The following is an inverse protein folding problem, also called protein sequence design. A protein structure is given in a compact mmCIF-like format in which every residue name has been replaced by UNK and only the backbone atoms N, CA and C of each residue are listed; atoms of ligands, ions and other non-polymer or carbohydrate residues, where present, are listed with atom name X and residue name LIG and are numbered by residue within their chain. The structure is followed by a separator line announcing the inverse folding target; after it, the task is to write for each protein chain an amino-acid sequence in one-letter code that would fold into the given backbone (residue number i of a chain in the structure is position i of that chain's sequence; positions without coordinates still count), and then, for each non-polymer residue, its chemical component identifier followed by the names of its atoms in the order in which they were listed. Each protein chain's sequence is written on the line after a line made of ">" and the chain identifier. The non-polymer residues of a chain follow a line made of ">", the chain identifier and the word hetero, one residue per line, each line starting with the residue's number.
data_IF_528844824595
#
_entry.id   IF_528844824595
#
_cell.length_a   1.000
_cell.length_b   1.000
_cell.length_c   1.000
_cell.angle_alpha   90.00
_cell.angle_beta   90.00
_cell.angle_gamma   90.00
#
_symmetry.space_group_name_H-M   'P 1'
#
loop_
_entity.id
_entity.type
_entity.pdbx_description
1 polymer ?
#
# COMPACT_ATOMS: atom_id res chain seq x y z
N UNK A 1 -3.50 -13.17 -8.96
CA UNK A 1 -3.68 -12.05 -9.14
C UNK A 1 -2.82 -11.18 -8.33
N UNK A 2 -1.56 -10.01 -8.98
CA UNK A 2 -1.10 -9.91 -8.69
C UNK A 2 -1.33 -7.83 -8.11
N UNK A 3 -1.01 -7.86 -6.60
CA UNK A 3 -1.42 -7.02 -5.64
C UNK A 3 -0.18 -6.28 -5.90
N UNK A 4 0.35 -4.56 -5.83
CA UNK A 4 1.04 -3.71 -5.00
C UNK A 4 0.26 -3.05 -4.47
N UNK A 5 1.07 -2.90 -2.79
CA UNK A 5 0.73 -2.22 -2.03
C UNK A 5 1.75 -0.96 -1.81
N UNK A 6 0.85 -0.03 -0.96
CA UNK A 6 1.26 0.98 -0.96
C UNK A 6 1.32 1.48 0.98
N UNK A 7 2.36 1.98 1.66
CA UNK A 7 1.78 2.44 2.75
C UNK A 7 2.80 3.61 2.90
N UNK A 8 1.40 5.00 2.37
CA UNK A 8 1.68 6.21 2.07
C UNK A 8 2.11 7.54 3.20
N UNK A 9 3.28 7.30 3.21
CA UNK A 9 3.68 8.69 3.82
C UNK A 9 4.54 10.03 2.99
N UNK A 10 4.16 10.93 3.48
CA UNK A 10 4.33 12.15 2.87
C UNK A 10 5.98 12.43 2.16
N UNK A 11 6.87 12.00 3.38
CA UNK A 11 8.12 12.03 2.74
C UNK A 11 9.27 10.35 2.13
N UNK A 12 8.67 9.54 2.69
CA UNK A 12 8.62 7.98 2.23
C UNK A 12 7.30 7.32 1.99
N UNK A 13 6.93 6.31 0.53
CA UNK A 13 6.20 5.63 0.45
C UNK A 13 6.49 4.00 0.59
N UNK A 14 6.22 3.06 1.48
CA UNK A 14 6.87 1.54 1.58
C UNK A 14 5.65 0.92 0.45
N UNK A 15 6.27 0.02 -0.23
CA UNK A 15 6.03 -0.93 -1.42
C UNK A 15 6.10 -2.01 -1.16
N UNK A 16 4.98 -2.62 -1.21
CA UNK A 16 4.68 -4.66 -1.39
C UNK A 16 4.22 -5.24 -2.25
N UNK A 17 4.25 -6.36 -2.58
CA UNK A 17 3.78 -6.63 -3.89
C UNK A 17 3.36 -8.38 -3.49
N UNK A 18 2.38 -8.96 -3.99
CA UNK A 18 1.97 -10.08 -3.81
C UNK A 18 2.01 -10.92 -5.14
N UNK A 19 2.76 -12.27 -4.58
CA UNK A 19 3.36 -13.25 -5.61
C UNK A 19 1.86 -13.34 -6.33
N UNK A 20 2.06 -14.28 -8.07
CA UNK A 20 0.69 -14.67 -8.86
C UNK A 20 -0.46 -15.06 -7.75
N UNK A 21 -0.49 -15.84 -7.61
CA UNK A 21 -1.27 -16.27 -6.72
C UNK A 21 -2.14 -15.30 -5.69
N UNK A 22 -2.10 -14.36 -5.16
CA UNK A 22 -2.21 -13.36 -4.26
C UNK A 22 -2.16 -13.92 -2.71
N UNK A 23 -0.98 -14.71 -2.80
CA UNK A 23 -1.39 -15.08 -0.95
C UNK A 23 -0.17 -14.64 -0.02
N UNK A 24 1.18 -14.38 -0.68
CA UNK A 24 1.96 -14.00 -0.15
C UNK A 24 2.35 -12.72 -0.19
N UNK A 25 2.80 -12.02 0.23
CA UNK A 25 3.20 -10.48 0.34
C UNK A 25 4.55 -10.19 0.94
N UNK A 26 5.24 -9.23 -0.26
CA UNK A 26 6.95 -9.68 -0.17
C UNK A 26 6.97 -7.93 0.21
N UNK A 27 8.06 -7.35 0.70
CA UNK A 27 8.73 -5.84 0.85
C UNK A 27 9.20 -5.72 -0.40
N UNK A 28 8.91 -4.63 -1.66
CA UNK A 28 10.03 -4.21 -1.85
C UNK A 28 10.84 -3.24 -1.75
N UNK A 29 10.56 -2.26 -1.45
CA UNK A 29 11.49 -0.77 -0.79
C UNK A 29 10.66 0.04 -0.79
N UNK A 30 11.12 1.26 -1.00
CA UNK A 30 10.67 2.61 -0.79
C UNK A 30 10.07 3.60 -1.64
N UNK A 31 9.50 3.95 -1.96
CA UNK A 31 9.71 5.15 -2.85
C UNK A 31 9.64 6.32 -2.36
N UNK A 32 10.45 7.81 -2.47
CA UNK A 32 10.48 8.57 -1.70
C UNK A 32 9.88 9.71 -2.50
N UNK A 33 9.24 10.29 -1.71
CA UNK A 33 8.18 11.83 -2.42
C UNK A 33 7.26 11.00 -2.94
N UNK A 34 6.53 9.97 -3.18
CA UNK A 34 5.53 9.58 -3.93
C UNK A 34 4.36 10.34 -4.37
N UNK A 35 4.11 11.45 -3.97
CA UNK A 35 3.04 12.09 -4.42
C UNK A 35 3.87 13.00 -5.32
N UNK A 36 4.59 13.01 -5.66
CA UNK A 36 5.43 13.84 -6.84
C UNK A 36 5.14 13.43 -8.09
N UNK A 37 5.70 13.93 -9.15
CA UNK A 37 5.38 13.68 -10.82
C UNK A 37 6.90 12.71 -10.46
N UNK A 38 7.71 12.97 -10.10
CA UNK A 38 8.75 11.41 -10.32
C UNK A 38 8.24 10.48 -9.58
N UNK A 39 8.11 10.66 -8.22
CA UNK A 39 7.56 9.33 -7.04
C UNK A 39 6.47 8.69 -7.83
N UNK A 40 4.59 9.16 -8.63
CA UNK A 40 4.03 8.33 -8.95
C UNK A 40 4.66 8.05 -10.61
N UNK A 41 5.48 8.88 -10.95
CA UNK A 41 6.12 8.21 -12.26
C UNK A 41 6.83 6.76 -11.72
N UNK A 42 7.62 6.74 -10.73
CA UNK A 42 8.17 5.16 -10.33
C UNK A 42 7.10 4.24 -9.82
N UNK A 43 6.38 4.94 -9.76
CA UNK A 43 5.07 3.77 -8.98
C UNK A 43 4.49 3.10 -10.13
N UNK A 44 4.24 4.06 -11.20
CA UNK A 44 4.06 3.47 -12.68
C UNK A 44 4.85 2.53 -12.76
N UNK A 45 6.68 2.49 -13.22
CA UNK A 45 6.87 2.03 -13.44
C UNK A 45 7.29 0.40 -12.73
N UNK A 46 7.28 0.68 -11.59
CA UNK A 46 7.02 -0.57 -10.59
C UNK A 46 5.48 -1.88 -10.86
N UNK A 47 4.84 -1.12 -10.91
CA UNK A 47 3.16 -1.61 -12.09
C UNK A 47 3.42 -2.12 -12.88
N UNK A 48 4.32 -2.02 -13.68
CA UNK A 48 4.57 -2.51 -15.25
C UNK A 48 5.62 -3.21 -14.83
N UNK A 49 6.43 -3.12 -13.66
CA UNK A 49 7.74 -4.00 -13.77
C UNK A 49 7.53 -5.48 -13.10
N UNK A 50 6.54 -5.19 -12.36
CA UNK A 50 5.62 -6.44 -11.62
C UNK A 50 4.74 -7.29 -11.83
N UNK A 51 4.11 -6.43 -13.08
CA UNK A 51 2.77 -6.83 -13.89
C UNK A 51 1.74 -7.00 -12.80
N UNK A 52 1.67 -5.50 -12.00
CA UNK A 52 0.57 -5.87 -10.41
C UNK A 52 -0.74 -5.47 -11.63
N UNK A 53 -1.99 -6.14 -11.37
CA UNK A 53 -3.11 -5.88 -11.42
C UNK A 53 -4.15 -4.66 -10.75
N UNK A 54 -3.19 -4.53 -9.73
CA UNK A 54 -4.18 -4.11 -8.62
C UNK A 54 -2.98 -2.99 -7.71
N UNK A 55 -4.00 -1.63 -7.33
CA UNK A 55 -2.69 -1.17 -6.13
C UNK A 55 -4.11 -0.78 -5.50
N UNK A 56 -3.52 -1.10 -4.13
CA UNK A 56 -3.99 -0.87 -2.51
C UNK A 56 -3.19 -0.26 -2.07
N UNK A 57 -4.00 0.71 -1.52
CA UNK A 57 -3.54 2.44 -0.57
C UNK A 57 -3.66 2.22 0.78
N UNK A 58 -2.95 2.12 1.62
CA UNK A 58 -3.05 2.18 3.08
C UNK A 58 -3.66 3.36 4.11
N UNK A 59 -5.16 3.39 4.07
CA UNK A 59 -5.61 4.89 4.95
C UNK A 59 -5.64 4.68 6.35
N UNK A 60 -4.74 5.54 6.73
CA UNK A 60 -4.55 5.87 8.26
C UNK A 60 -6.14 6.68 8.71
N UNK A 61 -7.12 5.78 8.88
CA UNK A 61 -7.94 6.50 9.72
C UNK A 61 -7.71 6.35 11.79
N UNK A 62 -8.39 7.60 12.26
CA UNK A 62 -8.24 7.21 13.79
C UNK A 62 -9.13 6.30 13.95
N UNK A 63 -9.09 5.49 15.64
CA UNK A 63 -9.79 4.36 16.31
C UNK A 63 -11.27 4.89 15.73
N UNK A 64 -11.61 5.68 15.94
CA UNK A 64 -13.56 5.97 15.50
C UNK A 64 -13.80 6.36 14.46
N UNK A 65 -12.76 6.07 12.96
CA UNK A 65 -12.98 6.04 11.79
C UNK A 65 -12.78 7.38 11.18
N UNK A 66 -13.01 8.54 12.19
CA UNK A 66 -12.74 9.83 11.57
C UNK A 66 -11.55 10.23 10.75
N UNK A 67 -11.56 11.32 9.69
CA UNK A 67 -10.64 11.34 8.53
C UNK A 67 -9.55 12.72 9.46
N UNK A 68 -8.05 12.43 9.71
CA UNK A 68 -7.28 13.04 10.00
C UNK A 68 -6.60 13.71 8.88
N UNK A 69 -5.34 14.51 9.07
CA UNK A 69 -5.31 15.39 8.01
C UNK A 69 -4.23 14.58 7.18
N UNK A 70 -3.56 13.55 7.35
CA UNK A 70 -3.21 12.10 7.01
C UNK A 70 -4.03 11.22 6.19
N UNK A 71 -5.08 11.10 6.83
CA UNK A 71 -6.04 10.83 5.91
C UNK A 71 -6.31 11.32 4.84
N UNK A 72 -6.68 12.71 5.00
CA UNK A 72 -6.82 13.74 3.98
C UNK A 72 -5.94 13.53 2.74
N UNK A 73 -4.60 13.55 3.12
CA UNK A 73 -3.41 13.56 1.81
C UNK A 73 -3.34 12.64 1.37
N UNK A 74 -3.54 11.38 2.17
CA UNK A 74 -3.57 9.77 0.98
C UNK A 74 -4.77 9.61 0.72
N UNK A 75 -6.29 10.00 0.45
CA UNK A 75 -7.25 10.85 -0.56
C UNK A 75 -6.62 11.37 -1.80
N UNK A 76 -5.68 12.51 -1.83
CA UNK A 76 -5.41 12.99 -2.52
C UNK A 76 -4.23 12.20 -3.15
N UNK A 77 -3.27 12.00 -2.68
CA UNK A 77 -2.86 10.79 -3.33
C UNK A 77 -3.35 9.67 -4.20
N UNK A 78 -4.45 9.20 -3.72
CA UNK A 78 -5.35 8.14 -4.40
C UNK A 78 -5.39 8.75 -5.84
N UNK A 79 -6.04 9.84 -5.58
CA UNK A 79 -7.02 10.31 -6.48
C UNK A 79 -5.99 10.54 -7.80
N UNK A 80 -4.59 11.39 -7.32
CA UNK A 80 -3.19 10.79 -8.72
C UNK A 80 -3.22 10.01 -8.72
N UNK A 81 -3.23 8.86 -7.57
CA UNK A 81 -2.47 7.83 -8.64
C UNK A 81 -3.59 7.50 -9.76
N UNK A 82 -4.59 7.08 -9.45
CA UNK A 82 -5.92 6.57 -10.25
C UNK A 82 -5.63 7.80 -11.70
N UNK A 83 -5.24 8.66 -11.69
CA UNK A 83 -5.04 9.43 -12.74
C UNK A 83 -4.29 9.03 -13.61
N UNK A 84 -2.58 8.55 -12.68
CA UNK A 84 -1.60 8.12 -13.54
C UNK A 84 -1.83 6.54 -13.44
N UNK A 85 -2.25 5.92 -13.07
CA UNK A 85 -2.28 4.46 -13.32
C UNK A 85 -3.37 3.82 -14.03
N UNK A 86 -3.09 2.88 -14.87
CA UNK A 86 -3.85 1.79 -15.59
C UNK A 86 -5.29 0.53 -14.98
N UNK A 87 -4.61 0.87 -14.00
CA UNK A 87 -5.08 -0.13 -13.21
C UNK A 87 -5.60 0.49 -12.13
N UNK A 88 -6.89 -0.72 -11.64
CA UNK A 88 -7.71 -0.10 -10.13
C UNK A 88 -6.68 0.34 -9.32
N UNK A 89 -7.08 1.00 -8.41
CA UNK A 89 -6.59 1.59 -7.51
C UNK A 89 -7.60 1.66 -5.49
N UNK A 90 -7.24 1.02 -5.06
CA UNK A 90 -8.23 0.76 -3.91
C UNK A 90 -7.24 1.54 -2.46
N UNK A 91 -8.19 1.95 -1.67
CA UNK A 91 -7.54 2.12 0.19
C UNK A 91 -8.59 0.93 0.56
N UNK A 92 -7.82 0.71 1.73
CA UNK A 92 -7.78 -0.18 2.25
C UNK A 92 -7.84 0.47 3.96
N UNK A 93 -8.65 0.34 4.63
CA UNK A 93 -8.31 0.84 6.11
C UNK A 93 -7.29 0.13 6.87
N UNK A 94 -6.28 1.11 7.65
CA UNK A 94 -5.48 0.81 7.76
C UNK A 94 -5.57 -0.18 10.04
N UNK A 95 -6.97 -0.05 10.13
CA UNK A 95 -7.42 -0.18 11.49
C UNK A 95 -7.64 -1.59 11.17
N UNK A 96 -7.96 -2.27 9.87
CA UNK A 96 -7.79 -4.32 9.89
C UNK A 96 -6.13 -4.48 9.89
N UNK A 97 -5.18 -3.68 10.05
CA UNK A 97 -3.97 -4.38 9.58
C UNK A 97 -3.54 -4.89 10.62
N UNK A 98 -2.80 -6.04 10.90
CA UNK A 98 -2.00 -6.44 12.30
C UNK A 98 -0.81 -5.55 12.79
N UNK A 99 -0.72 -5.67 14.10
CA UNK A 99 0.64 -4.76 14.77
C UNK A 99 1.54 -5.81 14.53
N UNK A 100 1.81 -6.82 13.48
CA UNK A 100 3.08 -7.50 13.59
C UNK A 100 4.00 -6.86 13.16
N UNK A 101 4.31 -5.60 12.50
CA UNK A 101 5.26 -5.57 12.25
C UNK A 101 6.38 -4.30 13.50
N UNK A 102 5.54 -4.28 14.48
CA UNK A 102 5.66 -3.14 15.48
C UNK A 102 6.54 -4.52 16.66
N UNK A 103 5.84 -5.62 16.33
CA UNK A 103 6.18 -7.07 17.36
C UNK A 103 7.28 -7.75 17.04
N UNK A 104 7.49 -7.47 15.58
CA UNK A 104 8.35 -7.85 15.33
C UNK A 104 10.24 -7.39 15.33
N UNK A 105 9.96 -6.53 16.05
CA UNK A 105 11.25 -5.26 16.41
C UNK A 105 11.83 -5.16 15.08
N UNK A 106 11.62 -5.30 13.80
CA UNK A 106 12.30 -4.71 12.61
C UNK A 106 13.33 -3.28 12.97
N UNK A 107 13.93 -3.68 12.28
CA UNK A 107 14.86 -2.55 11.65
C UNK A 107 15.55 -2.01 10.67
N UNK A 108 14.56 -2.58 9.70
CA UNK A 108 14.57 -2.10 8.80
C UNK A 108 13.66 -2.36 7.35
N UNK A 109 13.79 -2.15 6.09
CA UNK A 109 13.14 -0.43 6.05
C UNK A 109 11.90 -0.65 6.52
N UNK A 110 11.04 -0.34 7.96
CA UNK A 110 10.39 -0.12 8.21
C UNK A 110 8.69 0.21 7.25
N UNK A 111 9.36 0.82 6.35
CA UNK A 111 7.62 1.57 5.89
C UNK A 111 7.93 0.43 4.42
N UNK A 112 8.50 -0.32 4.40
CA UNK A 112 8.67 -1.58 3.26
C UNK A 112 7.60 -2.85 4.07
N UNK A 113 8.39 -2.95 5.24
CA UNK A 113 7.26 -4.20 6.22
C UNK A 113 6.39 -3.55 6.23
N UNK A 114 5.95 -2.83 6.80
CA UNK A 114 4.49 -2.20 6.77
C UNK A 114 3.55 -2.32 5.37
N UNK A 115 4.26 -1.85 4.75
CA UNK A 115 4.00 -2.43 3.33
C UNK A 115 3.23 -3.45 3.21
N UNK A 116 4.01 -4.53 3.74
CA UNK A 116 4.30 -6.03 3.30
C UNK A 116 3.03 -6.36 4.29
N UNK A 117 2.95 -6.03 5.17
CA UNK A 117 1.68 -6.27 6.34
C UNK A 117 0.21 -5.52 5.92
N UNK A 118 0.87 -4.47 5.61
CA UNK A 118 -0.78 -4.05 4.88
C UNK A 118 -1.29 -4.61 4.04
N UNK A 119 -0.61 -5.22 3.08
CA UNK A 119 -0.77 -5.99 1.47
C UNK A 119 -1.18 -7.61 2.32
N UNK A 120 -0.31 -8.56 3.14
CA UNK A 120 -0.93 -9.42 4.13
C UNK A 120 -2.57 -9.37 4.52
N UNK A 121 -3.03 -8.26 5.14
CA UNK A 121 -4.28 -7.99 5.44
C UNK A 121 -5.40 -8.37 4.58
N UNK A 122 -5.01 -7.20 3.68
CA UNK A 122 -5.60 -6.84 2.74
C UNK A 122 -5.94 -8.66 1.97
N UNK A 123 -4.58 -9.51 1.56
CA UNK A 123 -5.06 -10.79 0.59
C UNK A 123 -6.13 -11.25 1.46
N UNK A 124 -5.95 -11.11 3.05
CA UNK A 124 -6.83 -12.65 4.41
C UNK A 124 -8.01 -12.00 3.78
N UNK A 125 -7.92 -10.51 4.04
CA UNK A 125 -9.99 -9.58 3.90
C UNK A 125 -10.10 -9.90 2.90
N UNK A 126 -9.56 -9.80 1.63
CA UNK A 126 -10.04 -10.15 0.15
C UNK A 126 -10.69 -11.41 -0.16
N UNK A 127 -9.84 -12.56 0.78
CA UNK A 127 -9.83 -13.78 0.18
C UNK A 127 -11.05 -14.19 0.93
N UNK A 128 -11.72 -13.87 1.90
CA UNK A 128 -12.38 -14.24 3.27
C UNK A 128 -13.53 -13.64 2.43
N UNK A 129 -13.49 -12.75 1.84
CA UNK A 129 -14.94 -11.69 1.41
C UNK A 129 -15.34 -12.63 -0.21
N UNK A 130 -14.43 -12.64 -0.87
CA UNK A 130 -14.58 -13.12 -2.02
C UNK A 130 -14.01 -14.86 -1.80
N UNK A 131 -14.56 -15.72 -1.08
CA UNK A 131 -14.40 -17.10 -1.56
C UNK A 131 -14.33 -18.00 -2.93
#
# INVERSE_FOLDING_TARGET
>A
MKVLALDYGSARTGVAVSDPTGTVARPLGIVERAGTEDGLARLAELVREHEAERVVVGKPLTMRGELGEQAAETDVFVSRLRETLDVPVESFDERFTTDLAEQSGGTHPEDARAAAHLLSSYLTWSSSKHP
#
